data_IF_533592698032
#
_entry.id   IF_533592698032
#
_cell.length_a   1.000
_cell.length_b   1.000
_cell.length_c   1.000
_cell.angle_alpha   90.00
_cell.angle_beta   90.00
_cell.angle_gamma   90.00
#
_symmetry.space_group_name_H-M   'P 1'
#
loop_
_entity.id
_entity.type
_entity.pdbx_description
1 polymer ?
#
# COMPACT_ATOMS: atom_id res chain seq x y z
N UNK A 1 10.34 -13.95 17.83
CA UNK A 1 10.00 -14.11 16.66
C UNK A 1 9.26 -12.67 15.81
N UNK A 2 10.06 -12.39 15.01
CA UNK A 2 10.22 -11.70 14.02
C UNK A 2 8.49 -11.34 13.76
N UNK A 3 8.08 -10.40 13.47
CA UNK A 3 6.87 -9.85 12.96
C UNK A 3 6.57 -9.76 11.36
N UNK A 4 5.89 -10.61 10.61
CA UNK A 4 6.51 -11.47 9.28
C UNK A 4 4.97 -9.94 9.04
N UNK A 5 5.37 -8.75 7.64
CA UNK A 5 4.62 -7.94 6.76
C UNK A 5 4.72 -8.60 5.81
N UNK A 6 3.66 -8.60 4.80
CA UNK A 6 3.90 -8.85 3.34
C UNK A 6 3.33 -7.45 2.93
N UNK A 7 4.26 -6.82 1.37
CA UNK A 7 4.09 -5.38 1.58
C UNK A 7 3.41 -5.74 -0.48
N UNK A 8 2.35 -5.52 -0.49
CA UNK A 8 1.84 -5.89 -2.02
C UNK A 8 1.86 -4.57 -2.77
N UNK A 9 2.79 -4.37 -3.04
CA UNK A 9 3.23 -3.23 -4.12
C UNK A 9 2.27 -3.36 -5.51
N UNK A 10 0.99 -2.70 -5.62
CA UNK A 10 -0.52 -2.94 -6.08
C UNK A 10 0.18 -2.48 -7.86
N UNK A 11 -0.61 -3.52 -8.30
CA UNK A 11 0.32 -3.44 -9.86
C UNK A 11 1.21 -4.15 -10.88
N UNK A 12 1.14 -4.44 -11.44
CA UNK A 12 2.15 -4.83 -12.83
C UNK A 12 2.96 -3.72 -13.45
N UNK A 13 4.45 -3.92 -14.16
CA UNK A 13 4.86 -3.41 -14.98
C UNK A 13 3.92 -3.13 -15.94
N UNK A 14 4.01 -1.63 -16.55
CA UNK A 14 3.32 -1.23 -17.97
C UNK A 14 3.77 -2.12 -19.20
N UNK A 15 2.43 -2.55 -19.87
CA UNK A 15 2.65 -3.73 -21.00
C UNK A 15 2.32 -4.95 -20.81
N UNK A 16 1.86 -4.92 -19.08
CA UNK A 16 1.35 -6.54 -18.46
C UNK A 16 -0.21 -5.82 -17.81
N UNK A 17 -0.90 -7.38 -17.81
CA UNK A 17 -2.21 -6.98 -17.50
C UNK A 17 -1.58 -6.29 -16.08
N UNK A 18 -3.44 -5.53 -15.07
CA UNK A 18 -3.03 -4.48 -13.90
C UNK A 18 -1.75 -3.67 -13.45
N UNK A 19 -1.81 -2.54 -14.67
CA UNK A 19 -0.97 -1.56 -14.75
C UNK A 19 -1.34 -0.72 -13.84
N UNK A 20 -2.69 -0.59 -13.48
CA UNK A 20 -3.02 0.43 -12.57
C UNK A 20 -2.73 1.66 -13.57
N UNK A 21 -3.45 2.57 -13.03
CA UNK A 21 -3.84 4.46 -13.44
C UNK A 21 -2.71 5.00 -14.08
N UNK A 22 -3.06 5.87 -15.23
CA UNK A 22 -1.49 6.53 -15.36
C UNK A 22 -2.44 8.24 -15.16
N UNK A 23 -1.62 9.35 -15.13
CA UNK A 23 -1.50 10.54 -14.87
C UNK A 23 -0.93 11.48 -14.46
N UNK A 24 -0.66 12.78 -15.79
CA UNK A 24 0.81 13.23 -15.58
C UNK A 24 2.06 12.61 -15.74
N UNK A 25 1.51 11.79 -16.82
CA UNK A 25 3.07 11.06 -16.85
C UNK A 25 3.65 10.23 -15.63
N UNK A 26 3.37 10.05 -14.96
CA UNK A 26 3.27 9.06 -14.17
C UNK A 26 2.49 7.75 -13.86
N UNK A 27 2.63 6.91 -13.67
CA UNK A 27 2.37 5.17 -13.38
C UNK A 27 2.11 5.11 -12.71
N UNK A 28 0.96 4.25 -11.81
CA UNK A 28 0.51 4.30 -10.41
C UNK A 28 1.54 2.84 -10.12
N UNK A 29 1.89 1.76 -10.65
CA UNK A 29 2.48 0.98 -10.54
C UNK A 29 4.04 1.26 -10.14
N UNK A 30 4.71 2.67 -10.73
CA UNK A 30 5.67 3.10 -10.33
C UNK A 30 5.46 3.76 -8.88
N UNK A 31 5.06 4.22 -8.63
CA UNK A 31 5.07 4.44 -7.45
C UNK A 31 4.78 4.13 -6.11
N UNK A 32 3.79 2.67 -6.28
CA UNK A 32 3.70 1.67 -5.53
C UNK A 32 4.80 1.11 -4.97
N UNK A 33 5.58 0.33 -6.35
CA UNK A 33 6.79 0.03 -6.23
C UNK A 33 8.29 0.41 -5.44
N UNK A 34 8.14 1.95 -5.96
CA UNK A 34 9.54 2.69 -4.99
C UNK A 34 8.70 2.80 -3.55
N UNK A 35 7.99 3.06 -2.98
CA UNK A 35 7.17 3.43 -1.53
C UNK A 35 7.46 1.58 -1.10
N UNK A 36 7.02 0.69 -1.47
CA UNK A 36 7.11 -0.40 -1.14
C UNK A 36 8.62 -0.76 -1.12
N UNK A 37 9.70 -0.57 -1.87
CA UNK A 37 11.06 -0.66 -1.81
C UNK A 37 11.68 0.07 -0.70
N UNK A 38 11.06 1.31 -0.40
CA UNK A 38 11.32 2.07 0.74
C UNK A 38 11.06 1.37 2.58
N UNK A 39 9.57 1.32 1.75
CA UNK A 39 9.05 0.44 3.12
C UNK A 39 9.89 -0.23 3.81
N UNK A 40 9.88 -1.54 2.74
CA UNK A 40 10.86 -2.77 3.21
C UNK A 40 12.31 -2.54 3.57
N UNK A 41 13.07 -1.46 2.97
CA UNK A 41 13.97 -1.51 3.99
C UNK A 41 14.31 -0.84 4.77
N UNK A 42 13.45 0.06 5.38
CA UNK A 42 12.99 0.47 6.77
C UNK A 42 12.48 -0.97 8.07
N UNK A 43 11.51 -1.76 7.62
CA UNK A 43 11.45 -2.28 8.31
C UNK A 43 12.08 -3.25 8.46
N UNK A 44 13.35 -4.14 7.26
CA UNK A 44 14.39 -4.83 7.60
C UNK A 44 15.69 -4.45 8.16
N UNK A 45 15.87 -3.25 8.09
CA UNK A 45 16.65 -2.34 9.37
C UNK A 45 16.54 -2.48 10.70
N UNK A 46 14.93 -2.12 10.81
CA UNK A 46 14.42 -2.21 12.30
C UNK A 46 15.19 -3.53 12.78
N UNK A 47 14.88 -4.87 12.16
CA UNK A 47 14.99 -6.04 12.90
C UNK A 47 13.94 -6.64 13.14
N UNK A 48 13.13 -5.93 13.80
CA UNK A 48 12.38 -6.44 14.47
C UNK A 48 10.85 -7.49 13.53
N UNK A 49 11.08 -7.07 12.20
CA UNK A 49 10.40 -7.59 11.04
C UNK A 49 11.00 -8.25 9.95
N UNK A 50 10.33 -9.45 9.60
CA UNK A 50 10.57 -10.12 8.48
C UNK A 50 9.45 -9.24 7.45
N UNK A 51 9.97 -9.18 6.17
CA UNK A 51 9.56 -8.56 5.18
C UNK A 51 9.34 -9.39 3.38
N UNK A 52 9.13 -9.57 3.12
CA UNK A 52 8.39 -10.34 1.70
C UNK A 52 7.60 -8.80 0.91
N UNK A 53 8.13 -8.72 -0.21
CA UNK A 53 7.22 -7.84 -1.48
C UNK A 53 6.83 -8.79 -2.48
N UNK A 54 5.61 -8.48 -3.00
CA UNK A 54 4.94 -8.87 -4.29
C UNK A 54 5.85 -8.79 -5.11
N UNK A 55 6.53 -7.72 -5.40
CA UNK A 55 7.14 -7.14 -6.65
C UNK A 55 8.95 -7.02 -5.88
N UNK A 56 9.59 -8.09 -6.09
CA UNK A 56 11.05 -7.82 -5.51
C UNK A 56 12.02 -7.17 -6.22
N UNK A 57 11.08 -7.22 -7.84
CA UNK A 57 12.32 -6.58 -8.50
C UNK A 57 11.51 -5.51 -9.72
N UNK A 58 11.80 -4.28 -9.90
CA UNK A 58 10.74 -3.58 -10.88
C UNK A 58 10.00 -4.32 -11.99
N UNK A 59 10.70 -5.57 -12.49
CA UNK A 59 10.47 -6.20 -13.65
C UNK A 59 9.37 -7.36 -13.23
N UNK A 60 9.47 -7.28 -11.99
CA UNK A 60 8.23 -8.70 -11.07
C UNK A 60 6.78 -8.49 -11.56
N UNK A 61 6.25 -9.90 -12.54
CA UNK A 61 5.17 -9.65 -13.05
C UNK A 61 3.92 -11.01 -12.27
N UNK A 62 3.23 -10.40 -11.85
CA UNK A 62 2.17 -11.28 -10.92
C UNK A 62 0.97 -11.67 -11.95
N UNK A 63 0.64 -13.05 -12.26
CA UNK A 63 0.06 -13.60 -12.97
C UNK A 63 -0.05 -12.78 -14.35
N UNK A 64 -1.19 -13.89 -15.42
CA UNK A 64 -1.39 -13.18 -16.44
C UNK A 64 -2.85 -12.36 -17.15
N UNK A 65 -3.46 -11.58 -16.15
CA UNK A 65 -4.99 -11.67 -15.97
C UNK A 65 -5.04 -10.94 -14.87
N UNK A 66 -5.47 -9.54 -14.50
CA UNK A 66 -6.33 -9.06 -13.69
C UNK A 66 -6.55 -9.96 -12.21
N UNK A 67 -7.61 -10.66 -12.47
CA UNK A 67 -7.58 -12.02 -11.63
C UNK A 67 -6.59 -12.54 -11.25
N UNK A 68 -5.96 -13.56 -11.93
CA UNK A 68 -4.44 -14.38 -11.63
C UNK A 68 -3.31 -13.20 -11.27
N UNK A 69 -3.58 -12.13 -10.89
CA UNK A 69 -2.50 -10.90 -10.27
C UNK A 69 -2.73 -10.79 -8.95
N UNK A 70 -4.34 -10.72 -8.85
CA UNK A 70 -4.62 -10.78 -7.52
C UNK A 70 -4.27 -11.91 -6.76
N UNK A 71 -5.03 -13.14 -7.32
CA UNK A 71 -4.58 -14.25 -6.55
C UNK A 71 -3.40 -14.50 -6.32
N UNK A 72 -2.37 -14.40 -7.15
CA UNK A 72 -1.27 -14.76 -6.89
C UNK A 72 -0.46 -13.98 -5.79
N UNK A 73 -0.60 -12.44 -5.46
CA UNK A 73 -0.51 -11.56 -4.27
C UNK A 73 -0.99 -12.26 -3.11
N UNK A 74 -2.67 -12.70 -2.97
CA UNK A 74 -2.92 -13.34 -1.98
C UNK A 74 -2.51 -14.45 -1.15
N UNK A 75 -1.98 -15.62 -2.23
CA UNK A 75 -1.57 -16.95 -2.25
C UNK A 75 -0.43 -16.64 -1.76
N UNK A 76 0.53 -16.11 -1.83
CA UNK A 76 1.87 -15.64 -1.60
C UNK A 76 1.88 -15.23 -0.05
N UNK A 77 1.61 -14.04 0.37
CA UNK A 77 1.14 -13.61 1.40
C UNK A 77 0.39 -14.80 2.39
N UNK A 78 -0.23 -15.94 1.82
CA UNK A 78 -1.06 -16.49 2.90
C UNK A 78 -0.42 -17.76 3.04
N UNK A 79 0.09 -18.30 2.10
CA UNK A 79 1.44 -18.93 1.88
C UNK A 79 2.76 -19.38 2.83
N UNK A 80 3.29 -18.06 2.68
CA UNK A 80 4.35 -17.50 3.45
C UNK A 80 4.11 -17.33 4.88
N UNK A 81 2.24 -17.52 5.58
CA UNK A 81 1.90 -17.47 6.61
C UNK A 81 2.39 -15.55 7.49
N UNK A 82 2.03 -14.24 6.34
CA UNK A 82 2.50 -13.25 6.60
C UNK A 82 1.18 -12.95 8.05
N UNK A 83 2.17 -12.00 8.95
CA UNK A 83 0.93 -11.84 10.25
C UNK A 83 0.17 -10.48 9.59
N UNK A 84 0.47 -9.77 8.93
CA UNK A 84 0.01 -8.11 8.37
C UNK A 84 0.28 -8.41 6.83
N UNK A 85 -0.95 -8.27 6.17
CA UNK A 85 -0.86 -7.53 4.85
C UNK A 85 -0.91 -5.76 4.28
N UNK A 86 -0.12 -5.32 3.51
CA UNK A 86 -0.37 -3.98 3.27
C UNK A 86 0.12 -3.73 1.84
N UNK A 87 -1.24 -3.31 1.32
CA UNK A 87 -1.23 -3.00 0.06
C UNK A 87 -1.07 -1.27 -0.16
N UNK A 88 -0.21 -1.84 -1.14
CA UNK A 88 0.24 0.09 -1.78
C UNK A 88 0.04 0.89 -2.82
N UNK A 89 -1.13 1.56 -2.86
CA UNK A 89 -1.60 1.65 -4.77
C UNK A 89 -2.18 3.30 -4.14
N UNK A 90 -2.02 4.10 -5.64
CA UNK A 90 -2.25 5.32 -6.21
C UNK A 90 -3.54 5.71 -6.34
N UNK A 91 -4.55 6.70 -5.83
CA UNK A 91 -6.29 6.49 -6.36
C UNK A 91 -6.06 7.26 -7.28
N UNK A 92 -7.51 7.32 -8.48
CA UNK A 92 -7.24 8.30 -9.71
C UNK A 92 -8.75 8.30 -9.79
N UNK A 93 -8.97 10.02 -10.15
CA UNK A 93 -10.52 10.11 -10.53
C UNK A 93 -10.89 10.95 -11.90
N UNK A 94 -11.42 11.03 -12.07
CA UNK A 94 -11.84 12.16 -13.35
C UNK A 94 -12.23 13.69 -13.01
N UNK A 95 -12.69 13.29 -11.45
CA UNK A 95 -12.83 14.71 -10.53
C UNK A 95 -11.19 15.24 -10.31
N UNK A 96 -10.94 16.13 -10.99
CA UNK A 96 -8.89 16.09 -10.47
C UNK A 96 -9.01 17.24 -9.47
N UNK A 97 -9.92 17.45 -9.14
CA UNK A 97 -10.19 18.18 -7.22
C UNK A 97 -10.16 16.97 -5.96
N UNK A 98 -10.37 16.01 -6.14
CA UNK A 98 -10.58 14.59 -5.46
C UNK A 98 -8.81 14.72 -5.10
N UNK A 99 -8.44 14.92 -3.23
CA UNK A 99 -7.44 14.79 -3.22
C UNK A 99 -7.25 13.64 -2.08
N UNK A 100 -6.42 13.66 -1.64
CA UNK A 100 -5.69 13.08 0.18
C UNK A 100 -5.50 11.47 -0.02
N UNK A 101 -5.09 11.27 1.34
CA UNK A 101 -4.91 10.00 1.30
C UNK A 101 -6.61 9.23 2.34
N UNK A 102 -6.41 8.10 1.59
CA UNK A 102 -7.49 6.81 2.49
C UNK A 102 -6.88 5.40 2.89
N UNK A 103 -7.08 4.38 3.48
CA UNK A 103 -6.79 3.32 3.67
C UNK A 103 -8.60 2.43 3.74
N UNK A 104 -8.27 1.67 3.13
CA UNK A 104 -9.67 0.54 2.82
C UNK A 104 -8.85 -0.67 3.70
N UNK A 105 -9.88 -1.15 4.70
CA UNK A 105 -9.92 -2.43 5.19
C UNK A 105 -11.23 -3.41 4.74
N UNK A 106 -11.47 -4.44 4.75
CA UNK A 106 -12.31 -5.24 4.91
C UNK A 106 -13.36 -4.96 5.83
N UNK A 107 -13.17 -5.01 7.02
CA UNK A 107 -14.26 -4.66 8.24
C UNK A 107 -13.39 -3.48 9.22
N UNK A 108 -14.55 -2.62 9.76
CA UNK A 108 -14.08 -1.76 10.49
C UNK A 108 -13.98 -2.40 12.13
N UNK A 109 -13.84 -1.80 12.80
CA UNK A 109 -13.78 -2.35 14.27
C UNK A 109 -12.50 -3.37 14.84
N UNK A 110 -11.31 -3.72 13.80
CA UNK A 110 -10.94 -4.22 13.70
C UNK A 110 -9.05 -4.28 14.14
N UNK A 111 -8.54 -5.39 14.36
CA UNK A 111 -6.79 -5.08 14.09
C UNK A 111 -6.88 -4.26 13.09
N UNK A 112 -7.67 -4.58 11.81
CA UNK A 112 -6.51 -4.24 10.36
C UNK A 112 -6.96 -2.55 10.33
N UNK A 113 -8.70 -2.24 11.02
CA UNK A 113 -8.86 -1.03 11.15
C UNK A 113 -8.05 -0.54 12.32
N UNK A 114 -7.28 -1.04 13.13
CA UNK A 114 -6.40 -0.12 13.87
C UNK A 114 -5.02 0.54 13.14
N UNK A 115 -4.78 -1.08 12.58
CA UNK A 115 -3.48 -0.76 11.62
C UNK A 115 -3.51 0.30 10.39
N UNK A 116 -4.80 0.63 9.93
CA UNK A 116 -5.14 1.45 9.17
C UNK A 116 -5.16 2.65 9.32
N UNK A 117 -5.41 3.12 10.80
CA UNK A 117 -5.53 4.58 11.02
C UNK A 117 -4.35 5.00 11.54
N UNK A 118 -3.73 4.23 12.21
CA UNK A 118 -2.06 4.46 12.78
C UNK A 118 -1.08 4.75 11.37
N UNK A 119 -1.74 4.10 10.06
CA UNK A 119 -0.72 4.00 8.81
C UNK A 119 -1.23 5.52 8.57
N UNK A 120 -2.86 5.95 8.22
CA UNK A 120 -3.08 7.22 7.68
C UNK A 120 -2.09 8.12 9.01
N UNK A 121 -2.84 8.03 10.13
CA UNK A 121 -2.32 9.38 10.10
C UNK A 121 -0.97 9.59 10.32
N UNK A 122 -0.19 8.66 10.02
CA UNK A 122 1.50 8.36 10.21
C UNK A 122 1.94 9.25 8.56
N UNK A 123 1.31 8.95 7.50
CA UNK A 123 1.43 9.61 6.26
C UNK A 123 0.93 10.81 6.21
N UNK A 124 0.36 11.46 6.75
CA UNK A 124 -0.76 12.74 7.06
C UNK A 124 0.69 13.47 7.89
N UNK A 125 0.90 13.05 9.16
CA UNK A 125 1.75 14.32 9.72
C UNK A 125 2.85 14.21 8.99
N UNK A 126 3.26 13.04 7.75
CA UNK A 126 4.47 13.21 7.54
C UNK A 126 4.51 13.47 6.10
N UNK A 127 3.89 13.34 5.55
CA UNK A 127 3.80 14.14 4.35
C UNK A 127 2.68 15.31 4.36
N UNK A 128 1.75 15.94 4.69
CA UNK A 128 0.77 16.65 5.09
C UNK A 128 -0.36 16.36 3.88
N UNK A 129 -0.38 15.04 3.62
CA UNK A 129 -1.73 15.09 3.00
C UNK A 129 -3.27 15.40 3.48
N UNK A 130 -4.42 15.34 2.96
CA UNK A 130 -5.26 15.53 3.34
C UNK A 130 -5.99 14.24 3.93
N UNK A 131 -6.61 14.28 5.49
CA UNK A 131 -7.39 13.07 5.84
C UNK A 131 -8.86 12.65 4.82
N UNK A 132 -8.69 11.56 4.50
CA UNK A 132 -10.16 10.90 3.86
C UNK A 132 -10.46 9.72 4.61
N UNK A 133 -9.65 9.45 5.60
CA UNK A 133 -10.66 8.39 6.51
C UNK A 133 -9.57 7.10 6.54
N UNK A 134 -10.47 6.10 6.89
CA UNK A 134 -10.39 4.60 7.25
C UNK A 134 -11.94 3.95 6.36
N UNK A 135 -12.00 3.55 5.74
CA UNK A 135 -13.15 2.96 5.27
C UNK A 135 -13.13 1.58 4.74
N UNK A 136 -14.35 0.74 5.05
CA UNK A 136 -14.81 -0.44 4.77
C UNK A 136 -14.62 -0.83 3.57
N UNK A 137 -14.27 -1.54 2.46
CA UNK A 137 -14.53 -2.16 1.06
C UNK A 137 -14.52 -3.77 1.22
N UNK A 138 -15.99 -4.06 0.95
CA UNK A 138 -15.92 -5.66 1.23
C UNK A 138 -15.16 -6.25 -0.25
N UNK A 139 -15.48 -5.35 -1.60
CA UNK A 139 -15.26 -5.80 -3.15
C UNK A 139 -13.91 -6.15 -3.44
N UNK A 140 -12.63 -5.72 -2.69
CA UNK A 140 -11.43 -5.41 -2.71
C UNK A 140 -11.08 -6.83 -2.46
N UNK A 141 -10.62 -7.63 -3.41
CA UNK A 141 -9.98 -8.83 -3.43
C UNK A 141 -9.04 -9.45 -2.31
N UNK A 142 -7.98 -8.43 -2.69
CA UNK A 142 -7.06 -8.44 -1.69
C UNK A 142 -7.30 -8.28 -0.04
N UNK A 143 -8.41 -7.58 0.57
CA UNK A 143 -8.55 -7.32 1.56
C UNK A 143 -9.45 -9.03 1.98
N UNK A 144 -10.63 -8.81 1.09
CA UNK A 144 -11.49 -10.34 1.31
C UNK A 144 -10.71 -11.68 1.56
N UNK A 145 -9.81 -11.74 0.64
CA UNK A 145 -8.85 -13.10 0.79
C UNK A 145 -7.83 -13.14 1.34
N UNK A 146 -6.92 -12.64 1.99
CA UNK A 146 -5.82 -12.43 2.58
C UNK A 146 -6.76 -12.97 3.94
N UNK A 147 -5.88 -14.11 4.93
CA UNK A 147 -5.76 -15.00 5.90
C UNK A 147 -5.28 -13.95 7.06
N UNK A 148 -4.84 -13.14 7.12
CA UNK A 148 -4.42 -11.77 8.29
C UNK A 148 -4.99 -10.49 8.09
N UNK A 149 -4.81 -9.73 9.02
CA UNK A 149 -5.13 -8.52 9.10
C UNK A 149 -4.21 -7.47 7.91
N UNK A 150 -5.77 -6.97 7.30
CA UNK A 150 -5.03 -6.41 5.44
C UNK A 150 -5.66 -5.00 5.68
N UNK A 151 -4.81 -4.09 4.81
CA UNK A 151 -4.89 -2.55 4.47
C UNK A 151 -5.21 -2.54 2.96
N UNK A 152 -5.49 -2.08 2.48
CA UNK A 152 -5.03 -1.04 1.31
C UNK A 152 -5.29 0.06 1.35
N UNK A 153 -3.71 0.85 0.96
CA UNK A 153 -3.69 2.29 1.21
C UNK A 153 -3.14 3.23 -0.05
N UNK A 154 -4.19 4.15 0.01
CA UNK A 154 -4.40 5.10 -1.70
C UNK A 154 -3.73 6.43 -0.57
N UNK A 155 -2.44 5.98 -0.96
CA UNK A 155 -1.50 7.14 -1.03
C UNK A 155 -1.88 8.83 -1.17
N UNK A 156 -2.93 8.80 -2.31
CA UNK A 156 -3.37 10.37 -2.77
C UNK A 156 -3.53 10.07 -4.02
N UNK A 157 -4.03 10.93 -4.83
CA UNK A 157 -4.63 11.18 -6.21
C UNK A 157 -3.79 11.38 -7.31
N UNK A 158 -3.59 10.45 -8.17
CA UNK A 158 -2.50 10.68 -9.30
C UNK A 158 -3.09 11.77 -10.22
N UNK A 159 -4.31 12.00 -10.27
CA UNK A 159 -5.42 12.87 -10.79
C UNK A 159 -5.01 14.46 -10.70
N UNK A 160 -4.87 14.17 -9.45
CA UNK A 160 -5.02 15.59 -8.56
C UNK A 160 -3.62 16.48 -8.74
N UNK A 161 -3.43 17.73 -9.32
CA UNK A 161 -2.06 18.51 -9.30
C UNK A 161 -1.10 18.09 -8.16
N UNK A 162 -1.66 18.42 -6.95
CA UNK A 162 -0.45 18.13 -5.48
C UNK A 162 -0.50 17.51 -5.20
N UNK A 163 -1.30 15.83 -4.88
CA UNK A 163 -1.43 14.94 -5.02
C UNK A 163 -0.28 14.20 -5.31
N UNK A 164 0.00 14.70 -6.87
CA UNK A 164 0.38 14.04 -8.26
C UNK A 164 1.92 14.79 -7.96
N UNK A 165 2.30 15.61 -7.49
CA UNK A 165 3.49 16.16 -7.42
C UNK A 165 4.39 15.63 -6.04
N UNK A 166 3.86 15.36 -4.65
CA UNK A 166 3.70 14.80 -3.41
C UNK A 166 4.31 13.40 -3.75
N UNK A 167 3.27 12.35 -4.97
CA UNK A 167 3.44 11.25 -5.61
C UNK A 167 4.84 10.67 -6.70
N UNK A 168 5.24 12.14 -6.59
CA UNK A 168 6.17 12.20 -7.75
C UNK A 168 8.39 12.34 -7.25
N UNK A 169 7.60 13.66 -6.20
CA UNK A 169 8.81 13.46 -5.26
C UNK A 169 9.14 13.29 -4.11
N UNK A 170 8.07 12.81 -3.09
CA UNK A 170 7.83 12.05 -1.60
C UNK A 170 8.25 10.79 -1.70
N UNK A 171 8.24 10.13 -2.37
CA UNK A 171 8.12 8.37 -1.98
C UNK A 171 8.53 7.90 -0.85
N UNK A 172 9.35 8.27 -0.39
CA UNK A 172 10.46 8.04 0.83
C UNK A 172 9.50 8.46 1.97
N UNK A 173 9.23 9.39 1.90
CA UNK A 173 8.30 10.56 3.14
C UNK A 173 7.24 9.09 3.27
N UNK A 174 6.42 8.82 2.40
CA UNK A 174 4.63 7.85 2.09
C UNK A 174 5.69 6.88 2.92
N UNK A 175 6.62 5.95 2.50
CA UNK A 175 7.18 4.96 3.21
C UNK A 175 7.43 5.09 4.70
N UNK A 176 7.76 6.28 4.85
CA UNK A 176 8.29 6.95 6.66
C UNK A 176 7.15 6.96 7.13
N UNK A 177 6.49 7.44 5.93
CA UNK A 177 4.52 7.51 7.42
C UNK A 177 4.25 6.24 7.52
N UNK A 178 3.97 5.44 6.33
CA UNK A 178 3.99 3.82 6.53
C UNK A 178 4.00 3.26 7.93
N UNK A 179 5.92 3.40 7.97
CA UNK A 179 6.83 2.16 9.28
C UNK A 179 6.44 3.76 10.00
N UNK A 180 6.01 4.79 10.45
CA UNK A 180 5.71 5.48 11.94
C UNK A 180 4.58 5.01 12.36
N UNK A 181 3.77 4.39 11.42
CA UNK A 181 2.44 3.94 11.35
C UNK A 181 2.47 3.01 12.07
N UNK A 182 3.01 2.07 11.76
CA UNK A 182 3.15 0.25 12.00
C UNK A 182 3.80 0.21 13.02
N UNK A 183 4.95 1.60 13.82
CA UNK A 183 5.76 1.35 14.27
C UNK A 183 4.45 1.86 15.98
N UNK A 184 3.91 2.66 15.68
CA UNK A 184 2.51 3.09 16.70
C UNK A 184 1.69 2.02 17.35
N UNK A 185 1.34 1.33 15.88
CA UNK A 185 0.20 0.22 15.78
C UNK A 185 1.38 -0.30 16.78
N UNK A 186 2.22 -0.78 16.92
CA UNK A 186 3.26 -1.93 17.81
C UNK A 186 3.23 -1.41 18.80
N UNK A 187 3.52 -0.31 19.36
CA UNK A 187 3.87 0.78 20.38
C UNK A 187 5.49 0.25 20.65
N UNK A 188 5.87 0.75 19.27
CA UNK A 188 7.25 0.68 19.03
C UNK A 188 8.16 1.90 18.59
N UNK A 189 6.96 3.40 18.59
CA UNK A 189 7.16 4.43 18.32
C UNK A 189 8.08 5.43 19.23
#
# INVERSE_FOLDING_TARGET
MAIKIYIDQGHNPTGYPNTGASWYGQQEQDVTYAVGQYLAGMLREDGRFEVRLSRPTEGTVLGTSNATSLRARVAEANEWGANYFISIHANASENTSANGTEVYVYRLYTQADWLAQHVLQGIVDTVGTKDNGVRARTNLYVLRRTAMPAILVELGYLSNPGDAEKLKNDRYAFALGIYRGILRYFGLA
#
